data_IF_588577902792
#
_entry.id   IF_588577902792
#
_cell.length_a   1.000
_cell.length_b   1.000
_cell.length_c   1.000
_cell.angle_alpha   90.00
_cell.angle_beta   90.00
_cell.angle_gamma   90.00
#
_symmetry.space_group_name_H-M   'P 1'
#
loop_
_entity.id
_entity.type
_entity.pdbx_description
1 polymer ?
#
# COMPACT_ATOMS: atom_id res chain seq x y z
N UNK A 1 -77.49 -48.10 11.73
CA UNK A 1 -76.22 -48.52 13.06
C UNK A 1 -75.05 -48.10 12.36
N UNK A 2 -74.55 -46.62 12.39
CA UNK A 2 -73.15 -46.31 11.73
C UNK A 2 -72.27 -46.09 13.15
N UNK A 3 -71.24 -46.74 12.53
CA UNK A 3 -69.69 -46.59 13.32
C UNK A 3 -69.01 -45.86 13.10
N UNK A 4 -68.99 -44.52 14.22
CA UNK A 4 -67.87 -43.32 13.50
C UNK A 4 -66.14 -43.83 14.08
N UNK A 5 -65.56 -44.08 13.24
CA UNK A 5 -64.25 -44.13 13.48
C UNK A 5 -63.23 -42.82 13.88
N UNK A 6 -62.95 -42.44 15.66
CA UNK A 6 -62.34 -41.28 15.71
C UNK A 6 -61.19 -41.86 15.39
N UNK A 7 -60.42 -40.89 14.32
CA UNK A 7 -58.38 -40.92 13.98
C UNK A 7 -58.22 -40.02 15.06
N UNK A 8 -57.08 -40.58 16.17
CA UNK A 8 -56.66 -40.02 16.87
C UNK A 8 -55.14 -39.83 16.05
N UNK A 9 -55.19 -38.66 15.85
CA UNK A 9 -53.45 -37.60 15.01
C UNK A 9 -52.76 -37.52 16.05
N UNK A 10 -51.40 -38.35 16.44
CA UNK A 10 -50.57 -37.65 17.14
C UNK A 10 -49.46 -37.38 16.39
N UNK A 11 -49.60 -35.70 17.22
CA UNK A 11 -48.67 -35.41 16.69
C UNK A 11 -47.29 -35.33 17.43
N UNK A 12 -46.47 -35.59 16.91
CA UNK A 12 -44.57 -36.17 17.01
C UNK A 12 -44.16 -34.29 17.06
N UNK A 13 -43.75 -34.01 18.11
CA UNK A 13 -42.94 -32.89 18.69
C UNK A 13 -41.75 -33.50 18.09
N UNK A 14 -41.12 -33.25 17.35
CA UNK A 14 -39.37 -33.80 17.24
C UNK A 14 -38.57 -32.25 17.58
N UNK A 15 -38.19 -32.02 18.68
CA UNK A 15 -37.39 -31.13 19.56
C UNK A 15 -35.84 -31.46 18.59
N UNK A 16 -35.78 -30.98 18.00
CA UNK A 16 -34.62 -30.41 16.98
C UNK A 16 -33.78 -30.12 18.49
N UNK A 17 -32.30 -30.93 18.61
CA UNK A 17 -31.35 -30.06 19.38
C UNK A 17 -30.56 -28.68 18.82
N UNK A 18 -31.39 -27.89 19.82
CA UNK A 18 -30.37 -26.31 19.27
C UNK A 18 -29.06 -26.94 19.65
N UNK A 19 -28.57 -26.45 18.13
CA UNK A 19 -26.77 -26.75 17.66
C UNK A 19 -26.59 -25.19 18.89
N UNK A 20 -25.93 -25.44 19.66
CA UNK A 20 -25.07 -24.41 21.00
C UNK A 20 -23.94 -23.96 19.50
N UNK A 21 -24.17 -22.87 19.02
CA UNK A 21 -22.73 -22.30 18.04
C UNK A 21 -22.03 -22.53 19.36
N UNK A 22 -20.72 -23.31 18.87
CA UNK A 22 -19.14 -23.94 19.49
C UNK A 22 -18.69 -22.55 20.13
N UNK A 23 -17.78 -22.50 20.74
CA UNK A 23 -17.03 -21.64 21.04
C UNK A 23 -16.14 -20.57 20.07
N UNK A 24 -16.86 -19.52 19.74
CA UNK A 24 -16.65 -18.52 18.62
C UNK A 24 -15.57 -18.58 18.58
N UNK A 25 -14.80 -19.10 17.39
CA UNK A 25 -13.55 -19.10 17.05
C UNK A 25 -13.26 -17.08 16.46
N UNK A 26 -12.81 -16.95 18.03
CA UNK A 26 -12.21 -15.37 17.99
C UNK A 26 -11.46 -15.55 16.79
N UNK A 27 -11.74 -14.34 15.27
CA UNK A 27 -11.24 -14.00 14.52
C UNK A 27 -9.26 -14.03 14.90
N UNK A 28 -8.72 -14.75 14.46
CA UNK A 28 -7.25 -14.59 14.97
C UNK A 28 -6.78 -13.00 13.90
N UNK A 29 -6.22 -12.10 15.20
CA UNK A 29 -5.98 -11.00 14.81
C UNK A 29 -5.08 -10.89 13.26
N UNK A 30 -5.59 -9.60 12.42
CA UNK A 30 -4.81 -9.61 11.66
C UNK A 30 -2.72 -9.14 12.41
N UNK A 31 -1.76 -9.85 11.55
CA UNK A 31 -0.76 -10.20 11.89
C UNK A 31 0.02 -8.59 11.11
N UNK A 32 -0.40 -8.25 10.18
CA UNK A 32 -0.22 -7.15 9.52
C UNK A 32 -1.60 -5.86 8.52
N UNK A 33 -1.30 -4.90 8.92
CA UNK A 33 -1.64 -3.82 8.22
C UNK A 33 -1.07 -2.89 7.17
N UNK A 34 -1.30 -3.28 6.10
CA UNK A 34 -0.81 -2.08 4.93
C UNK A 34 -1.29 -1.14 5.04
N UNK A 35 -0.42 -0.22 5.86
CA UNK A 35 -0.36 1.16 5.72
C UNK A 35 -0.63 2.91 5.32
N UNK A 36 -1.72 3.22 4.47
CA UNK A 36 -1.24 4.10 3.88
C UNK A 36 -1.23 5.75 4.55
N UNK A 37 -0.08 6.38 4.34
CA UNK A 37 0.07 7.33 4.91
C UNK A 37 -0.74 8.48 4.18
N UNK A 38 -1.51 9.45 4.66
CA UNK A 38 -2.45 10.72 4.48
C UNK A 38 -1.21 11.91 5.35
N UNK A 39 -1.22 12.63 4.00
CA UNK A 39 -0.35 13.89 4.42
C UNK A 39 -0.99 15.02 3.29
N UNK A 40 -0.75 16.48 3.43
CA UNK A 40 -0.76 17.44 2.77
C UNK A 40 -0.13 17.83 1.33
N UNK A 41 -1.05 18.20 0.75
CA UNK A 41 -0.44 18.43 -0.74
C UNK A 41 0.51 19.48 -1.22
N UNK A 42 1.42 19.87 -1.80
CA UNK A 42 1.99 21.13 -2.36
C UNK A 42 0.75 22.36 -3.06
N UNK A 43 -0.40 21.58 -3.04
CA UNK A 43 -1.69 22.53 -3.33
C UNK A 43 -2.74 22.65 -1.97
N UNK A 44 -2.57 22.28 -0.92
CA UNK A 44 -3.05 22.51 0.53
C UNK A 44 -3.52 21.39 0.66
N UNK A 45 -4.28 20.29 -0.61
CA UNK A 45 -5.02 19.04 0.06
C UNK A 45 -4.05 18.27 0.87
N UNK A 46 -5.29 17.44 1.06
CA UNK A 46 -5.12 16.73 2.15
C UNK A 46 -5.79 16.67 3.49
N UNK A 47 -5.45 15.57 4.53
CA UNK A 47 -6.56 15.52 5.46
C UNK A 47 -6.37 16.57 6.36
N UNK A 48 -7.26 17.50 7.07
CA UNK A 48 -7.81 18.29 7.81
C UNK A 48 -8.08 17.92 9.50
N UNK A 49 -7.35 18.27 10.36
CA UNK A 49 -7.74 18.26 11.89
C UNK A 49 -9.52 17.51 12.07
N UNK A 50 -9.81 16.70 12.56
CA UNK A 50 -11.08 16.40 13.20
C UNK A 50 -11.70 15.82 12.03
N UNK A 51 -11.18 15.52 10.56
CA UNK A 51 -12.00 14.75 9.46
C UNK A 51 -11.82 13.05 10.21
N UNK A 52 -12.84 12.60 9.58
CA UNK A 52 -12.71 11.30 9.56
C UNK A 52 -11.98 11.04 8.44
N UNK A 53 -11.38 9.73 8.58
CA UNK A 53 -10.93 8.92 7.42
C UNK A 53 -11.76 8.25 6.38
N UNK A 54 -11.22 8.34 4.53
CA UNK A 54 -12.63 8.72 4.25
C UNK A 54 -13.15 7.00 4.47
N UNK A 55 -14.50 6.67 3.99
CA UNK A 55 -15.06 5.31 3.89
C UNK A 55 -14.22 4.52 3.09
N UNK A 56 -13.98 3.35 3.93
CA UNK A 56 -13.26 2.05 3.13
C UNK A 56 -14.37 1.06 2.65
N UNK A 57 -15.48 1.59 3.01
CA UNK A 57 -16.78 0.61 2.17
C UNK A 57 -17.01 0.98 0.50
N UNK A 58 -16.26 1.53 0.02
CA UNK A 58 -16.38 1.47 -1.57
C UNK A 58 -15.87 0.48 -2.60
N UNK A 59 -17.35 0.46 -3.22
CA UNK A 59 -17.41 -0.86 -4.38
C UNK A 59 -16.11 -0.35 -5.31
N UNK A 60 -15.27 -1.60 -5.19
CA UNK A 60 -13.92 -1.74 -5.98
C UNK A 60 -14.02 -0.83 -7.62
N UNK A 61 -13.37 0.10 -7.68
CA UNK A 61 -13.49 0.55 -9.29
C UNK A 61 -12.05 1.24 -9.69
N UNK A 62 -11.40 0.52 -10.62
CA UNK A 62 -9.96 1.03 -10.88
C UNK A 62 -10.29 2.39 -10.94
N UNK A 63 -8.88 3.42 -10.96
CA UNK A 63 -9.30 4.79 -11.30
C UNK A 63 -10.19 5.92 -10.10
N UNK A 64 -10.81 5.49 -8.90
CA UNK A 64 -11.30 5.82 -7.96
C UNK A 64 -10.30 6.95 -7.33
N UNK A 65 -9.47 6.29 -6.88
CA UNK A 65 -8.03 7.04 -6.46
C UNK A 65 -7.95 8.03 -6.81
N UNK A 66 -7.83 8.22 -8.19
CA UNK A 66 -7.10 9.08 -8.72
C UNK A 66 -7.83 10.19 -8.78
N UNK A 67 -9.40 10.24 -9.30
CA UNK A 67 -10.34 10.84 -9.40
C UNK A 67 -10.61 11.48 -7.77
N UNK A 68 -10.71 11.01 -6.72
CA UNK A 68 -10.56 11.56 -5.58
C UNK A 68 -9.29 12.16 -5.23
N UNK A 69 -8.34 11.90 -5.61
CA UNK A 69 -6.86 12.72 -5.18
C UNK A 69 -7.00 14.18 -6.28
N UNK A 70 -7.75 14.30 -7.05
CA UNK A 70 -8.19 15.90 -7.11
C UNK A 70 -8.63 16.53 -5.97
N UNK A 71 -9.75 15.94 -4.87
CA UNK A 71 -10.33 16.82 -4.06
C UNK A 71 -9.34 16.53 -3.01
N UNK A 72 -9.34 15.36 -2.39
CA UNK A 72 -8.67 14.88 -0.90
C UNK A 72 -7.18 15.16 -1.00
N UNK A 73 -6.44 14.99 -2.08
CA UNK A 73 -4.86 15.20 -2.24
C UNK A 73 -3.81 13.96 -2.96
N UNK A 74 -3.25 14.21 -3.28
CA UNK A 74 -2.05 13.57 -3.85
C UNK A 74 -1.89 12.05 -3.10
N UNK A 75 -2.28 12.00 -2.00
CA UNK A 75 -2.47 10.53 -1.16
C UNK A 75 -3.45 9.68 -1.52
N UNK A 76 -4.11 10.06 -1.75
CA UNK A 76 -5.42 9.44 -2.57
C UNK A 76 -5.33 8.48 -3.86
N UNK A 77 -4.42 9.02 -4.58
CA UNK A 77 -3.99 8.00 -6.03
C UNK A 77 -3.77 6.73 -5.85
N UNK A 78 -4.69 5.79 -6.63
CA UNK A 78 -4.43 4.13 -6.78
C UNK A 78 -5.42 3.76 -5.43
N UNK A 79 -5.33 4.57 -4.27
CA UNK A 79 -6.90 4.00 -3.35
C UNK A 79 -7.87 3.83 -4.06
N UNK A 80 -8.39 2.56 -3.43
CA UNK A 80 -7.96 1.80 -2.34
C UNK A 80 -7.82 0.23 -3.34
N UNK A 81 -7.88 0.42 -4.37
CA UNK A 81 -7.81 -0.69 -5.37
C UNK A 81 -6.59 -1.54 -5.57
N UNK A 82 -5.19 -0.31 -5.81
CA UNK A 82 -3.65 -0.98 -5.27
C UNK A 82 -3.42 -1.46 -3.99
N UNK A 83 -4.12 -0.86 -3.29
CA UNK A 83 -4.02 -1.22 -1.11
C UNK A 83 -4.73 -2.80 -1.38
N UNK A 84 -5.55 -2.89 -2.05
CA UNK A 84 -6.67 -4.18 -1.71
C UNK A 84 -6.26 -5.39 -2.49
N UNK A 85 -5.68 -5.27 -3.98
CA UNK A 85 -5.30 -5.75 -4.64
C UNK A 85 -3.98 -6.27 -4.11
N UNK A 86 -2.81 -5.41 -3.63
CA UNK A 86 -1.93 -5.62 -3.11
C UNK A 86 -1.51 -6.39 -1.84
N UNK A 87 -2.67 -6.32 -0.91
CA UNK A 87 -2.90 -7.14 0.48
C UNK A 87 -3.27 -8.81 -0.12
N UNK A 88 -4.16 -8.92 -1.46
CA UNK A 88 -4.52 -9.77 -1.72
C UNK A 88 -3.89 -10.94 -2.03
N UNK A 89 -2.68 -10.25 -3.14
CA UNK A 89 -1.55 -11.01 -3.49
C UNK A 89 -0.66 -11.55 -1.95
N UNK A 90 -0.45 -10.88 -1.22
CA UNK A 90 0.25 -10.92 -0.14
C UNK A 90 -0.13 -12.11 0.76
N UNK A 91 -1.44 -12.50 0.99
CA UNK A 91 -2.36 -12.85 1.51
C UNK A 91 -2.11 -14.31 0.79
N UNK A 92 -2.38 -14.16 -0.27
CA UNK A 92 -2.20 -15.70 -1.40
C UNK A 92 -0.88 -16.38 -1.48
N UNK A 93 -0.02 -15.54 -1.48
CA UNK A 93 1.47 -15.34 -1.55
C UNK A 93 2.17 -15.98 -0.48
N UNK A 94 1.43 -15.59 0.53
CA UNK A 94 2.22 -15.80 1.73
C UNK A 94 1.38 -16.73 2.83
N UNK A 95 1.35 -16.86 4.28
CA UNK A 95 0.57 -17.35 4.66
C UNK A 95 0.36 -16.18 5.93
N UNK A 96 0.82 -15.00 5.76
CA UNK A 96 0.16 -13.78 6.42
C UNK A 96 -0.83 -13.24 6.72
N UNK A 97 -1.96 -13.24 7.82
CA UNK A 97 -3.26 -12.78 7.98
C UNK A 97 -2.89 -11.36 8.10
N UNK A 98 -3.80 -10.54 6.45
CA UNK A 98 -3.49 -9.11 6.06
C UNK A 98 -4.64 -8.85 6.88
N UNK A 99 -5.04 -7.83 7.66
CA UNK A 99 -6.30 -6.42 7.42
C UNK A 99 -6.38 -6.12 5.95
N UNK A 100 -7.85 -6.99 5.41
CA UNK A 100 -8.37 -6.82 4.63
C UNK A 100 -8.90 -5.56 3.70
N UNK A 101 -8.77 -4.67 4.59
CA UNK A 101 -9.62 -3.36 4.20
C UNK A 101 -8.73 -1.97 4.71
N UNK A 102 -8.51 -0.93 3.62
CA UNK A 102 -7.70 0.05 3.30
C UNK A 102 -7.43 0.40 4.84
N UNK A 103 -6.16 1.12 5.27
CA UNK A 103 -5.61 1.25 6.23
C UNK A 103 -5.08 3.07 6.15
N UNK A 104 -5.76 3.76 5.71
CA UNK A 104 -5.20 5.22 5.51
C UNK A 104 -4.97 5.99 7.31
N UNK A 105 -3.96 6.50 7.10
CA UNK A 105 -3.59 7.11 8.91
C UNK A 105 -2.45 8.20 8.85
N UNK A 106 -2.82 9.35 9.36
CA UNK A 106 -2.34 10.85 9.34
C UNK A 106 -0.89 10.22 9.94
N UNK A 107 -0.06 11.76 9.60
CA UNK A 107 1.31 11.18 10.39
C UNK A 107 1.20 11.84 11.96
N UNK A 108 0.37 12.72 11.95
CA UNK A 108 -0.06 12.91 13.60
C UNK A 108 -0.71 11.75 14.48
N UNK A 109 -1.26 10.96 13.95
CA UNK A 109 -2.34 9.91 14.30
C UNK A 109 -1.45 9.19 15.37
N UNK A 110 -1.73 9.01 16.82
CA UNK A 110 -1.03 8.71 17.82
C UNK A 110 -0.69 7.09 18.38
N UNK A 111 -1.91 6.14 17.08
CA UNK A 111 -1.62 5.14 16.87
C UNK A 111 -0.70 4.53 15.50
N UNK A 112 0.06 5.75 15.10
CA UNK A 112 1.03 5.90 14.19
C UNK A 112 2.12 4.38 14.35
N UNK A 113 3.10 4.74 15.41
CA UNK A 113 3.78 4.03 16.27
C UNK A 113 3.39 2.49 16.39
N UNK A 114 1.95 2.03 16.45
CA UNK A 114 1.88 0.60 16.02
C UNK A 114 2.11 -0.30 15.23
N UNK A 115 1.80 0.65 13.87
CA UNK A 115 2.29 -0.24 12.61
C UNK A 115 3.79 0.14 12.09
N UNK A 116 4.25 -1.10 12.04
CA UNK A 116 5.98 -1.00 11.15
C UNK A 116 6.13 -0.56 9.94
N UNK A 117 5.30 -0.46 9.23
CA UNK A 117 5.27 -0.11 7.60
C UNK A 117 3.83 0.89 7.77
N UNK A 118 4.71 1.93 6.64
CA UNK A 118 3.44 2.77 6.35
C UNK A 118 3.86 3.09 4.55
N UNK A 119 3.25 3.14 3.50
CA UNK A 119 3.50 3.52 2.53
C UNK A 119 2.58 4.68 1.81
N UNK A 120 3.61 5.39 1.02
CA UNK A 120 2.65 6.65 0.30
C UNK A 120 3.73 7.14 -1.02
N UNK A 121 2.42 7.55 -1.65
CA UNK A 121 2.02 7.26 -3.12
C UNK A 121 2.53 8.99 -3.46
N UNK A 122 2.77 9.29 -4.67
CA UNK A 122 2.99 11.03 -5.17
C UNK A 122 3.61 11.87 -4.51
N UNK A 123 4.69 11.37 -3.23
CA UNK A 123 4.92 11.88 -2.58
C UNK A 123 6.10 13.07 -3.01
N UNK A 124 6.40 12.94 -4.19
CA UNK A 124 6.94 14.39 -4.93
C UNK A 124 5.76 15.39 -4.94
N UNK A 125 4.99 15.59 -4.62
CA UNK A 125 3.80 16.09 -3.90
C UNK A 125 3.57 17.09 -2.73
N UNK A 126 4.66 15.87 -1.91
CA UNK A 126 4.12 16.29 -0.16
C UNK A 126 4.71 17.47 0.30
N UNK A 127 4.26 18.03 1.53
CA UNK A 127 4.26 18.77 2.19
C UNK A 127 4.19 18.94 3.28
N UNK A 128 5.62 18.62 4.00
CA UNK A 128 5.27 18.03 5.27
C UNK A 128 5.35 19.81 6.33
N UNK A 129 4.36 19.75 7.80
CA UNK A 129 4.68 20.61 8.26
C UNK A 129 5.57 20.44 9.31
N UNK A 130 6.54 21.09 10.10
CA UNK A 130 7.42 20.81 11.52
C UNK A 130 7.11 19.87 12.07
N UNK A 131 6.09 19.85 12.85
CA UNK A 131 5.83 18.97 13.53
C UNK A 131 5.32 17.20 12.80
N UNK A 132 5.18 17.17 11.99
CA UNK A 132 4.94 16.32 11.06
C UNK A 132 6.08 15.36 10.64
N UNK A 133 6.49 16.36 10.00
CA UNK A 133 8.64 16.28 10.32
C UNK A 133 9.06 15.54 11.28
N UNK A 134 8.81 16.09 12.65
CA UNK A 134 9.44 15.70 13.50
C UNK A 134 8.60 14.62 14.23
N UNK A 135 7.67 13.92 13.88
CA UNK A 135 6.74 13.07 13.99
C UNK A 135 7.02 11.74 13.83
N UNK A 136 7.36 12.08 11.86
CA UNK A 136 7.90 10.67 11.12
C UNK A 136 9.67 10.65 11.91
N UNK A 137 10.33 11.87 11.71
CA UNK A 137 11.78 10.83 12.32
C UNK A 137 11.51 10.64 13.64
N UNK A 138 10.70 10.67 14.31
CA UNK A 138 10.75 9.62 15.49
C UNK A 138 10.22 8.49 15.16
N UNK A 139 8.98 8.08 14.24
CA UNK A 139 8.57 7.13 14.19
C UNK A 139 9.78 6.30 13.48
N UNK A 140 10.29 6.67 12.47
CA UNK A 140 11.78 6.06 11.85
C UNK A 140 12.91 5.58 12.55
N UNK A 141 13.01 6.38 13.59
CA UNK A 141 14.23 5.93 14.13
C UNK A 141 13.87 5.06 15.65
N UNK A 142 12.31 4.40 15.48
CA UNK A 142 11.41 3.78 16.67
C UNK A 142 11.22 2.53 15.85
N UNK A 143 11.74 2.21 14.71
CA UNK A 143 11.70 0.92 14.33
C UNK A 143 10.83 0.83 13.07
N UNK A 144 10.34 2.48 12.45
CA UNK A 144 9.38 2.51 11.32
C UNK A 144 9.73 2.48 10.12
N UNK A 145 9.09 2.12 9.15
CA UNK A 145 9.45 1.89 7.82
C UNK A 145 8.38 2.46 6.89
N UNK A 146 9.17 3.31 6.07
CA UNK A 146 8.31 3.80 4.95
C UNK A 146 8.73 3.60 3.74
N UNK A 147 7.65 3.21 2.82
CA UNK A 147 7.86 2.96 1.75
C UNK A 147 7.31 4.05 0.66
N UNK A 148 7.95 4.97 -0.05
CA UNK A 148 7.90 6.15 -0.93
C UNK A 148 7.73 5.42 -2.20
N UNK A 149 6.98 5.93 -3.35
CA UNK A 149 6.14 5.22 -4.36
C UNK A 149 5.42 6.44 -5.26
N UNK A 150 5.97 6.18 -6.53
CA UNK A 150 5.01 7.36 -7.54
C UNK A 150 5.20 8.52 -7.65
N UNK A 151 6.33 8.76 -8.40
CA UNK A 151 7.09 10.22 -8.23
C UNK A 151 7.77 10.44 -9.62
N UNK A 152 7.75 11.61 -10.26
CA UNK A 152 8.55 11.16 -11.49
C UNK A 152 9.19 12.67 -11.60
N UNK A 153 10.69 12.62 -12.38
CA UNK A 153 10.96 13.80 -12.72
C UNK A 153 12.15 14.57 -11.79
N UNK A 154 12.47 15.46 -12.31
CA UNK A 154 13.55 16.18 -11.05
C UNK A 154 12.78 17.26 -10.32
N UNK A 155 11.60 17.75 -10.66
CA UNK A 155 10.96 18.52 -9.89
C UNK A 155 10.05 18.10 -8.80
N UNK A 156 9.72 16.86 -8.89
CA UNK A 156 8.81 15.72 -7.99
C UNK A 156 9.98 15.48 -7.18
N UNK A 157 11.61 14.70 -7.71
CA UNK A 157 12.88 14.51 -6.65
C UNK A 157 13.00 15.65 -5.76
N UNK A 158 13.37 16.84 -6.53
CA UNK A 158 13.89 18.11 -5.40
C UNK A 158 12.64 18.66 -4.54
N UNK A 159 11.30 18.15 -5.04
CA UNK A 159 10.27 18.38 -3.86
C UNK A 159 10.24 17.55 -2.48
N UNK A 160 10.47 16.35 -3.07
CA UNK A 160 10.69 14.91 -2.23
C UNK A 160 11.67 15.20 -1.52
N UNK A 161 12.75 15.31 -1.73
CA UNK A 161 14.25 16.08 -0.78
C UNK A 161 14.21 17.03 -0.21
N UNK A 162 13.76 17.74 -0.53
CA UNK A 162 13.50 18.86 0.55
C UNK A 162 12.61 18.35 1.48
N UNK A 163 11.55 17.56 1.27
CA UNK A 163 10.62 17.00 2.54
C UNK A 163 11.80 15.85 3.52
N UNK A 164 12.90 14.74 2.96
CA UNK A 164 13.41 13.97 3.68
C UNK A 164 14.06 15.44 4.47
N UNK A 165 15.40 16.33 4.15
CA UNK A 165 15.42 17.34 4.85
C UNK A 165 15.19 17.77 5.85
N UNK A 166 13.68 18.05 5.75
CA UNK A 166 13.25 18.64 7.13
C UNK A 166 13.07 17.64 8.09
N UNK A 167 12.80 16.03 7.86
CA UNK A 167 12.93 14.68 8.62
C UNK A 167 14.15 14.75 9.09
N UNK A 168 15.28 14.44 8.12
CA UNK A 168 16.58 13.71 8.59
C UNK A 168 17.82 14.86 7.90
N UNK A 169 17.69 16.32 8.58
CA UNK A 169 18.73 17.71 7.52
C UNK A 169 20.32 16.93 7.43
N UNK A 170 20.82 15.85 8.66
CA UNK A 170 22.24 14.95 8.14
C UNK A 170 22.37 14.22 7.52
N UNK A 171 21.15 13.64 7.36
CA UNK A 171 21.13 12.19 6.15
C UNK A 171 21.03 12.27 5.11
N UNK A 172 21.80 11.24 4.21
CA UNK A 172 21.51 11.59 2.44
C UNK A 172 20.70 10.36 2.11
N UNK A 173 19.99 10.93 1.33
CA UNK A 173 19.54 9.72 0.13
C UNK A 173 20.40 8.97 -0.80
N UNK A 174 20.25 7.66 -0.58
CA UNK A 174 21.72 6.86 -1.41
C UNK A 174 20.86 5.58 -2.69
N UNK A 175 21.68 5.89 -3.45
CA UNK A 175 21.01 4.48 -4.28
C UNK A 175 21.42 3.11 -3.83
N UNK A 176 20.34 1.75 -3.84
CA UNK A 176 20.87 1.13 -2.96
C UNK A 176 21.15 -0.01 -4.10
N UNK A 177 21.98 -0.90 -3.89
CA UNK A 177 22.76 -1.73 -4.77
C UNK A 177 22.05 -2.61 -4.93
N UNK A 178 21.92 -3.53 -6.10
CA UNK A 178 21.26 -4.81 -6.20
C UNK A 178 21.77 -5.61 -5.24
N UNK A 179 23.03 -5.51 -4.33
CA UNK A 179 23.07 -6.79 -3.33
C UNK A 179 22.25 -6.34 -2.29
N UNK A 180 21.97 -5.02 -1.96
CA UNK A 180 21.08 -4.95 -0.86
C UNK A 180 20.19 -5.93 -0.47
N UNK A 181 20.00 -6.42 0.90
CA UNK A 181 18.98 -7.51 1.39
C UNK A 181 17.61 -7.19 1.74
N UNK A 182 17.22 -5.47 0.72
CA UNK A 182 15.94 -5.36 0.57
C UNK A 182 15.26 -5.90 -0.66
N UNK A 183 16.48 -6.49 -1.66
CA UNK A 183 16.14 -6.87 -2.60
C UNK A 183 15.69 -8.66 -2.50
N UNK A 184 16.13 -9.05 -1.45
CA UNK A 184 16.43 -10.38 -1.31
C UNK A 184 15.61 -10.59 -0.22
N UNK A 185 15.13 -10.31 0.73
CA UNK A 185 14.19 -10.89 1.87
C UNK A 185 13.36 -12.23 1.69
N UNK A 186 12.95 -11.55 0.53
CA UNK A 186 11.93 -13.03 0.58
C UNK A 186 11.92 -13.58 -1.38
N UNK A 187 11.70 -12.40 -2.00
CA UNK A 187 11.87 -12.54 -3.41
C UNK A 187 13.44 -12.55 -3.81
N UNK A 188 14.40 -13.07 -4.31
CA UNK A 188 15.49 -12.28 -5.24
C UNK A 188 14.94 -11.17 -6.64
N UNK A 189 15.70 -10.23 -6.54
CA UNK A 189 15.66 -8.99 -7.49
C UNK A 189 16.74 -9.13 -7.63
N UNK A 190 17.12 -9.40 -9.13
CA UNK A 190 17.93 -8.95 -9.90
C UNK A 190 18.65 -7.66 -10.87
N UNK A 191 16.99 -7.13 -10.79
CA UNK A 191 17.23 -5.30 -11.85
C UNK A 191 15.56 -4.95 -11.59
N UNK A 192 15.89 -3.41 -11.09
CA UNK A 192 15.03 -2.33 -11.34
C UNK A 192 14.65 -2.54 -12.24
N UNK A 193 13.21 -2.42 -12.14
CA UNK A 193 12.04 -2.04 -13.24
C UNK A 193 11.25 -0.98 -13.42
N UNK A 194 11.12 -0.15 -14.81
CA UNK A 194 10.33 0.83 -14.57
C UNK A 194 9.08 0.02 -14.84
N UNK A 195 8.35 0.29 -13.72
CA UNK A 195 6.48 -0.22 -13.08
C UNK A 195 6.01 1.15 -14.03
N UNK A 196 5.37 1.52 -15.35
CA UNK A 196 5.12 2.53 -15.42
C UNK A 196 2.93 2.72 -15.64
N UNK A 197 2.44 3.88 -15.37
CA UNK A 197 0.84 4.07 -14.80
C UNK A 197 0.60 3.31 -15.91
N UNK A 198 -0.67 3.01 -15.60
CA UNK A 198 -1.78 2.18 -16.70
C UNK A 198 -1.97 2.60 -17.90
N UNK A 199 -2.01 3.93 -18.26
CA UNK A 199 -2.01 4.39 -19.55
C UNK A 199 -0.75 4.23 -20.11
N UNK A 200 0.90 4.28 -19.89
CA UNK A 200 1.43 3.38 -20.56
C UNK A 200 1.92 2.67 -20.20
N UNK A 201 1.55 1.64 -19.14
CA UNK A 201 1.29 0.33 -19.70
C UNK A 201 0.65 -0.70 -20.69
N UNK A 202 -0.55 0.18 -20.74
CA UNK A 202 -1.37 -0.32 -21.84
C UNK A 202 -0.51 -0.08 -23.37
N UNK A 203 -0.26 0.97 -23.37
CA UNK A 203 0.85 1.28 -24.34
C UNK A 203 1.49 0.96 -24.70
N UNK A 204 2.40 0.37 -23.83
CA UNK A 204 3.66 -0.26 -23.81
C UNK A 204 3.26 -1.61 -24.31
N UNK A 205 1.80 -3.01 -23.85
CA UNK A 205 1.68 -3.31 -24.21
C UNK A 205 1.01 -3.80 -25.66
N UNK A 206 0.49 -2.62 -26.15
CA UNK A 206 -0.36 -1.98 -27.46
C UNK A 206 0.96 -2.02 -28.89
N UNK A 207 1.95 -1.57 -28.11
CA UNK A 207 3.08 -1.44 -29.19
C UNK A 207 4.12 -2.19 -28.94
N UNK A 208 3.95 -3.63 -28.13
CA UNK A 208 4.76 -4.72 -28.72
C UNK A 208 5.94 -4.22 -27.46
N UNK A 209 6.11 -3.66 -26.78
CA UNK A 209 7.64 -3.63 -25.58
C UNK A 209 8.12 -1.78 -26.30
N UNK A 210 7.30 -1.32 -27.04
CA UNK A 210 8.30 -0.32 -27.79
C UNK A 210 8.22 1.16 -27.78
N UNK A 211 6.84 1.82 -26.74
CA UNK A 211 7.13 2.79 -26.01
C UNK A 211 7.52 3.31 -24.90
N UNK A 212 7.47 4.03 -24.29
CA UNK A 212 8.04 4.78 -22.96
C UNK A 212 7.21 4.17 -21.88
N UNK A 213 8.12 3.77 -20.62
CA UNK A 213 7.07 3.49 -19.36
C UNK A 213 8.22 4.68 -18.29
N UNK A 214 8.70 5.83 -18.94
CA UNK A 214 8.17 7.07 -17.74
C UNK A 214 7.60 8.19 -18.04
N UNK A 215 7.31 9.09 -16.93
CA UNK A 215 6.42 9.77 -17.10
C UNK A 215 7.22 11.49 -17.58
N UNK A 216 8.18 11.46 -16.80
CA UNK A 216 9.07 12.87 -17.07
C UNK A 216 10.19 12.63 -17.88
N UNK A 217 10.14 13.77 -18.79
CA UNK A 217 11.15 13.22 -19.95
C UNK A 217 12.94 14.35 -19.11
N UNK A 218 12.61 14.67 -18.40
CA UNK A 218 13.61 15.60 -17.53
C UNK A 218 14.52 14.20 -16.71
N UNK A 219 14.21 13.73 -16.27
CA UNK A 219 14.73 11.68 -15.87
C UNK A 219 13.87 10.86 -15.77
N UNK A 220 14.58 10.21 -16.45
CA UNK A 220 14.20 8.83 -17.42
C UNK A 220 14.19 7.16 -16.84
N UNK A 221 14.90 6.94 -16.12
CA UNK A 221 15.87 6.13 -15.45
C UNK A 221 14.91 5.56 -13.83
N UNK A 222 14.77 4.06 -13.91
CA UNK A 222 13.79 3.99 -12.48
C UNK A 222 14.99 3.72 -11.56
N UNK A 223 15.02 4.20 -10.36
CA UNK A 223 16.01 4.12 -8.91
C UNK A 223 15.18 3.57 -7.57
N UNK A 224 15.81 2.64 -6.85
CA UNK A 224 15.48 2.38 -5.93
C UNK A 224 16.44 3.06 -4.83
N UNK A 225 16.14 3.73 -4.23
CA UNK A 225 16.97 4.33 -2.99
C UNK A 225 16.56 4.56 -1.92
N UNK A 226 17.63 4.64 -0.61
CA UNK A 226 17.01 4.81 0.74
C UNK A 226 17.68 5.87 1.78
N UNK A 227 17.06 6.04 2.72
CA UNK A 227 17.85 6.68 3.87
C UNK A 227 18.16 5.50 5.11
N UNK A 228 18.90 5.88 5.81
CA UNK A 228 19.47 4.54 6.77
C UNK A 228 19.67 5.01 7.75
N UNK A 229 19.50 4.48 9.43
CA UNK A 229 19.72 4.93 10.46
C UNK A 229 21.22 5.00 11.15
N UNK A 230 21.79 4.98 12.20
CA UNK A 230 23.24 4.44 12.17
C UNK A 230 23.65 3.54 12.54
N UNK A 231 22.81 2.22 12.48
CA UNK A 231 23.14 0.91 12.62
C UNK A 231 23.14 0.48 11.23
N UNK A 232 22.74 1.25 10.48
CA UNK A 232 22.50 0.75 8.64
C UNK A 232 21.33 -0.28 8.50
N UNK A 233 20.60 0.16 9.36
CA UNK A 233 18.99 -0.72 9.13
C UNK A 233 18.58 0.98 7.92
N UNK A 234 17.69 -0.08 6.84
CA UNK A 234 16.69 1.15 6.11
C UNK A 234 15.45 1.34 6.35
N UNK A 235 15.61 2.73 6.89
CA UNK A 235 13.92 3.31 7.97
C UNK A 235 13.05 3.89 5.88
N UNK A 236 13.90 4.27 4.87
CA UNK A 236 12.98 4.99 4.24
C UNK A 236 13.24 3.83 2.95
N UNK A 237 12.58 3.18 2.35
CA UNK A 237 12.47 2.80 1.05
C UNK A 237 11.88 3.81 -0.32
N UNK A 238 12.57 3.81 -1.33
CA UNK A 238 12.17 5.27 -2.20
C UNK A 238 12.16 4.39 -3.61
N UNK A 239 11.18 4.36 -4.06
CA UNK A 239 10.48 3.56 -6.10
C UNK A 239 10.50 5.01 -6.62
N UNK A 240 11.58 5.65 -7.32
CA UNK A 240 11.67 6.97 -8.29
C UNK A 240 11.51 6.58 -9.07
N UNK A 241 10.60 7.27 -9.85
CA UNK A 241 10.41 7.08 -11.54
C UNK A 241 9.38 5.97 -12.01
N UNK A 242 8.74 5.40 -10.99
CA UNK A 242 8.17 3.99 -10.96
C UNK A 242 6.64 4.37 -10.19
N UNK A 243 5.77 3.43 -10.61
CA UNK A 243 4.74 3.25 -10.15
C UNK A 243 4.22 1.62 -9.69
N UNK A 244 4.26 1.47 -8.27
CA UNK A 244 4.01 0.47 -7.56
C UNK A 244 2.52 0.24 -8.07
N UNK A 245 1.99 1.19 -6.99
CA UNK A 245 0.67 1.25 -6.99
C UNK A 245 -0.33 1.00 -8.27
N UNK A 246 0.22 1.51 -9.55
CA UNK A 246 -1.03 1.29 -10.77
C UNK A 246 -0.42 -0.27 -11.28
N UNK A 247 0.83 -0.87 -10.88
CA UNK A 247 1.19 -2.48 -11.12
C UNK A 247 0.82 -3.26 -10.31
N UNK A 248 -0.03 -2.49 -8.79
CA UNK A 248 -0.95 -3.17 -8.22
C UNK A 248 -2.55 -3.78 -8.16
N UNK A 249 -3.23 -1.80 -8.82
CA UNK A 249 -4.07 -1.65 -8.75
C UNK A 249 -4.83 -2.59 -10.40
N UNK A 250 -3.58 -2.46 -11.52
CA UNK A 250 -4.13 -3.22 -12.51
C UNK A 250 -3.58 -4.74 -12.76
N UNK A 251 -3.28 -5.45 -11.47
CA UNK A 251 -3.04 -6.61 -11.69
C UNK A 251 -3.90 -7.50 -12.63
N UNK A 252 -5.01 -7.23 -12.86
CA UNK A 252 -5.61 -8.58 -13.43
C UNK A 252 -6.23 -8.07 -14.34
N UNK A 253 -5.91 -6.54 -15.05
CA UNK A 253 -6.16 -6.50 -16.04
C UNK A 253 -4.99 -6.77 -17.35
N UNK A 254 -5.58 -7.66 -18.48
CA UNK A 254 -5.00 -8.27 -19.50
C UNK A 254 -3.76 -7.64 -20.44
N UNK A 255 -3.92 -6.37 -20.76
CA UNK A 255 -3.64 -5.11 -21.17
C UNK A 255 -2.47 -4.69 -20.51
N UNK A 256 -1.95 -4.28 -18.94
CA UNK A 256 -1.05 -4.45 -17.85
C UNK A 256 0.26 -5.33 -17.98
N UNK A 257 0.94 -5.07 -18.38
CA UNK A 257 2.36 -5.88 -18.55
C UNK A 257 2.33 -6.95 -17.46
N UNK A 258 2.32 -8.45 -17.01
CA UNK A 258 2.23 -8.99 -15.59
C UNK A 258 4.09 -8.83 -15.62
N UNK A 259 4.77 -8.54 -16.43
CA UNK A 259 6.48 -8.48 -15.73
C UNK A 259 6.57 -7.27 -14.31
N UNK A 260 5.55 -5.95 -14.87
CA UNK A 260 5.81 -4.96 -13.83
C UNK A 260 5.27 -5.43 -12.90
N UNK A 261 3.76 -5.69 -12.93
CA UNK A 261 2.86 -6.21 -11.57
C UNK A 261 3.89 -7.43 -10.75
N UNK A 262 4.70 -8.46 -11.86
CA UNK A 262 5.19 -9.56 -10.83
C UNK A 262 6.63 -8.80 -10.04
N UNK A 263 6.91 -7.41 -10.70
CA UNK A 263 8.29 -6.82 -10.43
C UNK A 263 7.69 -6.24 -8.79
N UNK A 264 6.67 -5.33 -8.95
CA UNK A 264 6.05 -4.88 -7.78
C UNK A 264 5.92 -5.40 -6.60
N UNK A 265 4.97 -7.06 -7.28
CA UNK A 265 4.73 -7.27 -5.80
C UNK A 265 6.05 -8.06 -4.97
N UNK A 266 7.10 -8.66 -5.90
CA UNK A 266 7.71 -8.84 -5.39
C UNK A 266 8.86 -7.48 -4.33
N UNK A 267 8.80 -6.52 -5.12
CA UNK A 267 9.18 -5.43 -4.29
C UNK A 267 8.56 -5.24 -2.94
N UNK A 268 7.14 -4.71 -3.03
CA UNK A 268 6.54 -4.96 -2.14
C UNK A 268 6.63 -5.81 -0.90
N UNK A 269 6.72 -7.10 -1.57
CA UNK A 269 6.70 -7.62 -0.60
C UNK A 269 7.75 -8.26 0.64
N UNK A 270 9.17 -7.95 -0.21
CA UNK A 270 10.44 -7.67 0.18
C UNK A 270 10.42 -6.80 1.50
N UNK A 271 9.84 -5.29 0.88
CA UNK A 271 9.74 -4.08 1.56
C UNK A 271 8.95 -4.62 2.73
N UNK A 272 7.82 -5.37 2.65
CA UNK A 272 6.80 -5.48 4.01
C UNK A 272 7.80 -6.35 4.89
N UNK A 273 8.22 -7.23 4.21
CA UNK A 273 9.09 -8.50 5.60
C UNK A 273 10.03 -7.60 5.78
N UNK A 274 11.00 -7.18 4.93
CA UNK A 274 12.03 -6.52 5.85
C UNK A 274 11.71 -5.04 6.90
N UNK A 275 10.55 -4.57 7.32
CA UNK A 275 9.95 -3.61 8.12
C UNK A 275 9.57 -4.48 8.96
N UNK A 276 9.23 -5.70 9.06
CA UNK A 276 8.20 -6.59 10.13
C UNK A 276 9.50 -7.55 10.55
N UNK A 277 11.35 -7.72 9.94
CA UNK A 277 12.19 -7.99 10.86
C UNK A 277 13.15 -7.64 11.10
N UNK A 278 13.57 -6.16 10.97
CA UNK A 278 14.37 -4.85 11.01
C UNK A 278 14.18 -3.96 11.66
#
# INVERSE_FOLDING_TARGET
MAIRAIVLLCLIFIVLPAFSDGPGHSEAQPEFYFTRLMYTDTRGRGPKAGDAPPSTDFEHGHGLGDQLSWFLGAWMTDTWDADYQFMWGVQRLTNARMYMKPHPMRIMDPDLFKYPYVYAVEVGQMELKPEEAQRLREYLLRGGFWHCDDFWGLRQWNQFGRQVKKIFPEREIVELPLTHEVFHTFYDIDQVLQAPNDGLGRQYTYSGGRTRTWEQPDDRDPHVRGVFDDTGRLMILITYNADLGDAWEWMDDPDYPAKFTGYAYRLGMNAIIYAMTH
#
